data_IF_216499319975
#
_entry.id   IF_216499319975
#
_cell.length_a   1.000
_cell.length_b   1.000
_cell.length_c   1.000
_cell.angle_alpha   90.00
_cell.angle_beta   90.00
_cell.angle_gamma   90.00
#
_symmetry.space_group_name_H-M   'P 1'
#
loop_
_entity.id
_entity.type
_entity.pdbx_description
1 polymer ?
#
# COMPACT_ATOMS: atom_id res chain seq x y z
N UNK A 1 13.19 6.02 25.07
CA UNK A 1 12.59 7.42 25.76
C UNK A 1 12.91 8.99 25.29
N UNK A 2 11.89 9.07 24.37
CA UNK A 2 11.98 10.87 24.43
C UNK A 2 13.57 11.01 23.29
N UNK A 3 13.98 10.08 22.54
CA UNK A 3 15.00 10.43 21.65
C UNK A 3 14.66 10.74 20.21
N UNK A 4 15.26 11.26 19.48
CA UNK A 4 14.79 11.68 17.80
C UNK A 4 15.57 10.61 16.96
N UNK A 5 14.82 10.58 16.20
CA UNK A 5 15.18 9.75 15.18
C UNK A 5 16.65 9.76 15.14
N UNK A 6 16.68 11.28 14.78
CA UNK A 6 18.04 11.68 13.63
C UNK A 6 19.12 11.09 15.08
N UNK A 7 18.84 11.00 16.20
CA UNK A 7 20.10 11.17 17.33
C UNK A 7 19.77 9.16 17.55
N UNK A 8 19.16 9.02 17.11
CA UNK A 8 19.26 7.13 16.89
C UNK A 8 20.16 6.89 15.62
N UNK A 9 19.93 7.33 14.67
CA UNK A 9 20.46 7.63 13.22
C UNK A 9 21.96 7.47 13.17
N UNK A 10 22.33 8.36 14.16
CA UNK A 10 23.66 9.15 14.07
C UNK A 10 24.42 7.98 14.81
N UNK A 11 24.36 6.91 15.48
CA UNK A 11 24.74 5.78 16.36
C UNK A 11 24.95 4.79 15.49
N UNK A 12 23.67 4.63 14.37
CA UNK A 12 24.00 3.38 13.57
C UNK A 12 25.05 3.78 12.74
N UNK A 13 25.40 2.99 12.12
CA UNK A 13 26.91 2.56 10.93
C UNK A 13 26.03 1.64 9.95
N UNK A 14 25.64 2.44 9.19
CA UNK A 14 24.64 1.60 8.07
C UNK A 14 26.12 0.83 7.10
N UNK A 15 26.05 -0.17 6.20
CA UNK A 15 27.28 -0.58 5.52
C UNK A 15 26.71 -0.32 4.31
N UNK A 16 27.52 -0.04 2.69
CA UNK A 16 27.37 0.23 1.94
C UNK A 16 25.82 -0.13 1.24
N UNK A 17 25.24 -1.22 1.30
CA UNK A 17 24.09 -2.09 0.85
C UNK A 17 23.10 -0.96 1.81
N UNK A 18 22.92 -0.31 2.43
CA UNK A 18 21.70 0.45 3.41
C UNK A 18 21.27 0.99 2.43
N UNK A 19 19.87 1.61 2.62
CA UNK A 19 19.16 2.43 2.29
C UNK A 19 18.75 3.46 2.99
N UNK A 20 19.29 4.56 3.54
CA UNK A 20 19.08 5.71 4.62
C UNK A 20 18.31 6.19 3.98
N UNK A 21 18.10 6.48 2.77
CA UNK A 21 16.82 7.05 2.73
C UNK A 21 15.43 6.90 2.22
N UNK A 22 15.41 5.41 2.67
CA UNK A 22 14.02 4.66 3.07
C UNK A 22 13.72 3.60 4.23
N UNK A 23 14.64 4.69 5.47
CA UNK A 23 14.45 4.33 6.58
C UNK A 23 12.76 4.48 6.79
N UNK A 24 12.65 2.97 7.52
CA UNK A 24 11.27 2.59 8.30
C UNK A 24 11.16 2.68 9.69
N UNK A 25 9.92 3.31 10.30
CA UNK A 25 9.34 3.01 11.19
C UNK A 25 8.25 2.24 12.03
N UNK A 26 8.19 1.60 12.59
CA UNK A 26 6.88 0.59 13.00
C UNK A 26 6.75 1.17 14.74
N UNK A 27 5.45 1.19 14.49
CA UNK A 27 5.01 1.31 15.77
C UNK A 27 4.03 0.66 16.62
N UNK A 28 3.82 0.12 17.75
CA UNK A 28 2.80 -0.55 18.06
C UNK A 28 1.70 0.25 18.67
N UNK A 29 1.48 1.49 19.12
CA UNK A 29 0.14 2.69 19.16
C UNK A 29 -0.27 3.02 17.96
N UNK A 30 0.47 2.81 16.60
CA UNK A 30 -0.01 3.07 15.41
C UNK A 30 -0.76 2.13 14.82
N UNK A 31 0.12 0.86 15.00
CA UNK A 31 -0.71 -0.34 14.80
C UNK A 31 -2.30 -0.66 15.45
N UNK A 32 -2.03 -0.44 16.40
CA UNK A 32 -3.64 -0.45 17.00
C UNK A 32 -4.06 0.52 16.82
N UNK A 33 -3.99 1.11 16.53
CA UNK A 33 -4.58 2.49 16.03
C UNK A 33 -4.95 2.28 13.97
N UNK A 34 -3.80 1.94 13.56
CA UNK A 34 -4.57 1.39 11.96
C UNK A 34 -5.56 0.20 12.18
N UNK A 35 -5.58 -0.89 13.14
CA UNK A 35 -5.92 -1.46 12.94
C UNK A 35 -7.39 -1.18 13.51
N UNK A 36 -8.12 0.15 14.24
CA UNK A 36 -8.89 0.15 15.11
C UNK A 36 -9.81 0.87 13.57
N UNK A 37 -9.11 1.91 12.82
CA UNK A 37 -9.75 2.99 11.86
C UNK A 37 -9.88 1.81 10.58
N UNK A 38 -9.25 0.70 10.60
CA UNK A 38 -9.28 -0.52 9.58
C UNK A 38 -11.03 -1.07 9.93
N UNK A 39 -11.09 -1.65 10.89
CA UNK A 39 -11.80 -1.95 12.00
C UNK A 39 -13.40 -1.37 11.26
N UNK A 40 -13.80 -0.10 11.69
CA UNK A 40 -14.53 0.85 11.56
C UNK A 40 -14.84 1.29 9.79
N UNK A 41 -13.80 1.55 8.77
CA UNK A 41 -14.24 1.24 7.63
C UNK A 41 -14.79 0.04 6.66
N UNK A 42 -14.14 -0.69 7.41
CA UNK A 42 -14.57 -2.32 7.48
C UNK A 42 -16.39 -2.05 7.58
N UNK A 43 -16.29 -1.88 8.59
CA UNK A 43 -18.21 -2.12 9.18
C UNK A 43 -19.00 -0.84 8.74
N UNK A 44 -18.60 0.21 8.14
CA UNK A 44 -18.90 1.10 7.14
C UNK A 44 -19.29 0.78 5.46
N UNK A 45 -18.59 0.09 5.27
CA UNK A 45 -18.45 -0.45 4.37
C UNK A 45 -19.60 -1.80 3.97
N UNK A 46 -19.86 -2.63 5.13
CA UNK A 46 -20.62 -3.43 5.06
C UNK A 46 -21.87 -3.15 5.81
N UNK A 47 -22.21 -2.19 6.78
CA UNK A 47 -23.45 -1.12 6.23
C UNK A 47 -23.82 -0.82 5.12
N UNK A 48 -23.06 0.32 4.28
CA UNK A 48 -23.46 0.57 2.83
C UNK A 48 -23.83 -0.54 1.77
N UNK A 49 -23.31 -1.35 2.39
CA UNK A 49 -23.76 -2.70 1.52
C UNK A 49 -25.02 -3.57 1.66
N UNK A 50 -25.39 -3.23 2.42
CA UNK A 50 -26.68 -3.64 3.53
C UNK A 50 -27.45 -3.07 2.84
N UNK A 51 -27.17 -1.52 3.38
CA UNK A 51 -28.83 -0.63 2.99
C UNK A 51 -28.78 0.01 1.54
N UNK A 52 -28.30 -0.65 0.76
CA UNK A 52 -28.37 -0.11 -1.00
C UNK A 52 -29.97 -1.09 -1.46
N UNK A 53 -30.82 -0.30 -2.01
CA UNK A 53 -32.21 -0.41 -2.29
C UNK A 53 -31.91 -0.58 -3.78
N UNK A 54 -33.02 -1.43 -4.59
CA UNK A 54 -32.84 -1.51 -5.32
C UNK A 54 -34.42 -1.40 -6.31
N UNK A 55 -34.67 -1.09 -7.56
CA UNK A 55 -35.63 -0.63 -7.96
C UNK A 55 -36.46 -2.05 -9.42
N UNK A 56 -35.69 -2.96 -9.55
CA UNK A 56 -36.05 -4.10 -9.97
C UNK A 56 -35.34 -5.40 -9.57
N UNK A 57 -35.63 -6.42 -10.05
CA UNK A 57 -35.32 -7.80 -10.11
C UNK A 57 -34.11 -8.34 -10.39
N UNK A 58 -33.36 -7.39 -11.35
CA UNK A 58 -31.98 -7.57 -11.68
C UNK A 58 -31.17 -6.74 -11.23
N UNK A 59 -31.48 -5.53 -11.58
CA UNK A 59 -30.77 -5.10 -9.66
C UNK A 59 -30.26 -5.50 -8.68
N UNK A 60 -31.60 -6.51 -8.27
CA UNK A 60 -31.64 -6.96 -7.02
C UNK A 60 -30.77 -8.03 -6.80
N UNK A 61 -30.66 -8.64 -8.11
CA UNK A 61 -29.74 -9.67 -8.28
C UNK A 61 -28.53 -9.47 -8.24
N UNK A 62 -28.04 -8.36 -9.06
CA UNK A 62 -26.83 -7.34 -9.12
C UNK A 62 -26.00 -7.54 -7.81
N UNK A 63 -27.16 -6.39 -6.98
CA UNK A 63 -26.82 -6.36 -5.64
C UNK A 63 -26.24 -6.87 -4.59
N UNK A 64 -27.31 -8.20 -4.46
CA UNK A 64 -26.65 -9.48 -3.66
C UNK A 64 -25.56 -10.59 -4.31
N UNK A 65 -25.39 -10.32 -4.96
CA UNK A 65 -23.66 -10.54 -5.10
C UNK A 65 -23.12 -9.60 -5.40
N UNK A 66 -22.40 -8.30 -5.31
CA UNK A 66 -21.59 -7.32 -4.61
C UNK A 66 -21.95 -7.16 -3.21
N UNK A 67 -22.84 -7.69 -2.22
CA UNK A 67 -23.00 -7.63 -1.22
C UNK A 67 -22.10 -8.75 -0.54
N UNK A 68 -22.45 -10.12 -1.34
CA UNK A 68 -21.36 -11.29 -0.87
C UNK A 68 -20.26 -11.16 -1.42
N UNK A 69 -19.56 -10.28 -2.69
CA UNK A 69 -18.30 -10.22 -2.86
C UNK A 69 -17.84 -8.87 -1.63
N UNK A 70 -18.40 -8.12 -1.52
CA UNK A 70 -18.49 -6.99 0.05
C UNK A 70 -17.89 -7.50 1.46
N UNK A 71 -18.92 -8.63 1.26
CA UNK A 71 -19.11 -9.97 2.62
C UNK A 71 -17.53 -10.34 2.65
N UNK A 72 -17.13 -11.15 1.71
CA UNK A 72 -16.12 -12.43 1.54
C UNK A 72 -14.19 -11.00 2.04
N UNK A 73 -14.66 -9.68 1.29
CA UNK A 73 -13.70 -9.12 1.05
C UNK A 73 -13.75 -8.48 2.43
N UNK A 74 -14.87 -7.99 2.77
CA UNK A 74 -14.41 -7.22 4.46
C UNK A 74 -14.10 -9.01 5.35
N UNK A 75 -14.50 -10.24 5.28
CA UNK A 75 -14.36 -10.91 6.33
C UNK A 75 -12.74 -10.96 5.99
N UNK A 76 -12.14 -11.15 4.74
CA UNK A 76 -10.65 -11.45 4.69
C UNK A 76 -9.88 -10.11 5.16
N UNK A 77 -10.47 -8.87 4.85
CA UNK A 77 -9.43 -7.86 5.55
C UNK A 77 -9.24 -7.86 6.62
N UNK A 78 -10.61 -8.30 7.87
CA UNK A 78 -10.61 -8.21 8.90
C UNK A 78 -9.66 -8.95 9.55
N UNK A 79 -8.78 -9.81 8.88
CA UNK A 79 -7.69 -10.88 9.07
C UNK A 79 -6.25 -9.88 9.52
N UNK A 80 -6.48 -8.81 8.63
CA UNK A 80 -5.26 -8.16 8.29
C UNK A 80 -4.65 -7.58 9.58
N UNK A 81 -3.64 -7.76 10.34
CA UNK A 81 -2.89 -7.16 11.18
C UNK A 81 -1.84 -6.04 10.71
N UNK A 82 -2.14 -5.04 10.92
CA UNK A 82 -1.61 -3.50 10.70
C UNK A 82 -0.02 -3.94 11.40
N UNK A 83 1.15 -3.51 10.54
CA UNK A 83 2.67 -3.71 11.39
C UNK A 83 3.03 -2.04 12.28
N UNK A 84 2.04 -1.01 11.96
CA UNK A 84 1.88 0.55 12.65
C UNK A 84 3.45 1.52 11.80
N UNK A 85 3.18 1.02 10.43
CA UNK A 85 4.15 2.14 9.97
C UNK A 85 3.94 2.96 9.86
N UNK A 86 5.05 4.10 9.86
CA UNK A 86 4.77 5.06 10.08
C UNK A 86 5.48 6.01 8.78
N UNK A 87 4.93 6.61 8.03
CA UNK A 87 5.78 6.94 6.41
C UNK A 87 6.49 8.14 7.09
N UNK A 88 7.55 8.21 7.17
CA UNK A 88 9.05 9.37 7.38
C UNK A 88 9.07 9.57 5.72
N UNK A 89 9.63 10.67 6.11
CA UNK A 89 9.93 12.01 4.48
C UNK A 89 11.50 13.06 5.71
N UNK A 90 12.21 13.12 4.49
CA UNK A 90 13.55 14.26 4.88
C UNK A 90 12.75 15.28 5.43
N UNK A 91 12.22 15.86 5.88
CA UNK A 91 11.42 17.02 6.33
C UNK A 91 11.03 16.43 7.78
N UNK A 92 10.49 15.46 8.11
CA UNK A 92 10.03 15.18 9.34
C UNK A 92 10.48 13.85 10.20
N UNK A 93 11.62 13.08 9.54
CA UNK A 93 12.30 12.46 10.22
C UNK A 93 13.50 12.92 11.77
N UNK A 94 13.82 14.05 11.73
CA UNK A 94 14.68 14.46 12.36
C UNK A 94 13.87 15.15 13.68
N UNK A 95 12.75 15.35 13.66
CA UNK A 95 11.38 15.59 14.57
C UNK A 95 10.61 14.32 14.97
N UNK A 96 10.75 13.77 14.54
CA UNK A 96 10.29 11.78 15.17
C UNK A 96 10.63 11.95 16.66
N UNK A 97 10.07 12.16 17.73
CA UNK A 97 9.87 11.77 18.87
C UNK A 97 10.27 10.03 19.04
N UNK A 98 11.29 9.16 19.39
CA UNK A 98 10.89 7.99 19.13
C UNK A 98 10.14 7.24 20.95
N UNK A 99 8.74 6.06 21.02
CA UNK A 99 8.40 6.16 21.72
C UNK A 99 9.01 4.08 21.98
N UNK A 100 8.67 3.97 23.62
CA UNK A 100 8.88 2.38 23.85
C UNK A 100 8.25 1.62 22.97
N UNK A 101 8.71 0.69 22.02
CA UNK A 101 8.14 -0.73 21.16
C UNK A 101 8.28 -0.10 19.98
N UNK A 102 8.95 1.13 19.57
CA UNK A 102 9.33 1.43 18.41
C UNK A 102 10.16 0.37 17.52
N UNK A 103 9.83 0.04 16.23
CA UNK A 103 11.18 -0.48 15.85
C UNK A 103 11.60 0.10 14.15
N UNK A 104 12.82 0.77 13.96
CA UNK A 104 13.24 0.89 13.65
C UNK A 104 13.90 -0.28 12.36
N UNK A 105 13.60 0.17 10.91
CA UNK A 105 14.23 -0.93 9.85
C UNK A 105 14.95 -0.27 9.12
N UNK A 106 16.17 -0.70 8.68
CA UNK A 106 16.85 0.44 7.22
C UNK A 106 16.84 -0.96 6.16
N UNK A 107 16.07 -0.58 5.65
CA UNK A 107 16.08 -1.42 3.95
C UNK A 107 17.28 -1.74 3.12
N UNK A 108 17.38 -2.63 2.77
CA UNK A 108 18.65 -2.65 1.74
C UNK A 108 18.16 -2.22 0.35
N UNK A 109 19.49 -1.68 0.40
CA UNK A 109 19.66 -1.23 -1.45
C UNK A 109 18.91 -2.26 -2.22
N UNK A 110 17.65 -2.29 -3.37
CA UNK A 110 17.71 -3.35 -4.44
C UNK A 110 17.73 -2.02 -5.81
N UNK A 111 17.99 -3.03 -6.80
CA UNK A 111 17.95 -2.45 -8.23
C UNK A 111 16.31 -3.08 -8.96
N UNK A 112 15.10 -3.55 -8.38
CA UNK A 112 14.15 -3.68 -8.37
C UNK A 112 12.89 -3.29 -8.30
N UNK A 113 11.54 -3.29 -9.55
CA UNK A 113 10.56 -2.74 -9.14
C UNK A 113 9.28 -4.05 -8.62
N UNK A 114 8.76 -4.06 -8.09
CA UNK A 114 7.47 -5.24 -7.90
C UNK A 114 6.78 -4.56 -8.27
N UNK A 115 5.58 -5.79 -8.90
CA UNK A 115 4.85 -5.44 -9.65
C UNK A 115 3.40 -6.35 -9.29
N UNK A 116 2.50 -6.05 -8.77
CA UNK A 116 1.86 -6.87 -8.12
C UNK A 116 -0.41 -6.98 -8.27
N UNK A 117 -0.83 -7.40 -7.92
CA UNK A 117 -2.27 -6.98 -8.19
C UNK A 117 -3.26 -7.63 -8.76
N UNK A 118 -3.54 -7.21 -9.93
CA UNK A 118 -4.49 -7.42 -11.15
C UNK A 118 -3.66 -7.61 -12.64
N UNK A 119 -2.19 -8.37 -12.43
CA UNK A 119 -1.93 -8.70 -13.63
C UNK A 119 -1.85 -9.88 -13.46
N UNK A 120 -1.42 -10.25 -15.26
CA UNK A 120 -1.01 -12.13 -15.50
C UNK A 120 0.23 -12.51 -14.51
N UNK A 121 1.48 -11.90 -14.66
CA UNK A 121 2.31 -12.38 -13.85
C UNK A 121 3.17 -11.39 -12.78
N UNK A 122 2.24 -11.59 -11.64
CA UNK A 122 2.82 -10.62 -10.63
C UNK A 122 4.67 -10.87 -10.18
N UNK A 123 5.57 -10.02 -10.72
CA UNK A 123 6.83 -10.44 -10.35
C UNK A 123 7.91 -9.26 -9.95
N UNK A 124 9.09 -9.23 -9.78
CA UNK A 124 10.10 -8.58 -9.58
C UNK A 124 10.68 -8.08 -11.21
N UNK A 125 11.08 -6.87 -11.36
CA UNK A 125 11.50 -6.24 -12.49
C UNK A 125 12.82 -5.69 -12.30
N UNK A 126 13.72 -5.86 -12.93
CA UNK A 126 14.76 -4.98 -12.64
C UNK A 126 14.82 -3.25 -13.01
N UNK A 127 14.96 -2.84 -12.34
CA UNK A 127 14.59 -1.19 -12.45
C UNK A 127 15.63 -0.23 -13.46
N UNK A 128 14.24 0.33 -14.52
CA UNK A 128 15.53 1.28 -15.56
C UNK A 128 14.67 2.72 -15.69
N UNK A 129 15.82 3.24 -15.65
CA UNK A 129 15.31 5.00 -16.15
C UNK A 129 14.32 5.18 -17.00
N UNK A 130 13.74 5.95 -17.35
CA UNK A 130 12.74 6.28 -17.74
C UNK A 130 11.42 5.58 -17.93
N UNK A 131 11.73 3.86 -17.63
CA UNK A 131 10.05 3.04 -17.49
C UNK A 131 8.98 3.83 -17.02
N UNK A 132 8.11 3.80 -17.10
CA UNK A 132 6.65 3.91 -16.64
C UNK A 132 5.84 2.74 -16.23
N UNK A 133 5.29 3.47 -15.26
CA UNK A 133 4.03 2.59 -14.65
C UNK A 133 3.68 0.85 -15.48
N UNK A 134 2.99 1.76 -16.67
CA UNK A 134 2.61 0.97 -17.81
C UNK A 134 3.82 0.19 -18.14
N UNK A 135 5.20 0.33 -19.11
CA UNK A 135 6.40 -0.80 -19.58
C UNK A 135 6.33 -1.42 -18.24
N UNK A 136 6.25 -1.75 -17.03
CA UNK A 136 6.46 -2.51 -15.97
C UNK A 136 4.91 -3.67 -15.82
N UNK A 137 4.04 -3.23 -16.16
CA UNK A 137 3.10 -3.73 -15.99
C UNK A 137 3.14 -4.63 -17.36
N UNK A 138 3.39 -4.39 -18.25
CA UNK A 138 3.50 -5.19 -19.85
C UNK A 138 4.75 -6.00 -19.79
N UNK A 139 5.63 -5.97 -18.94
CA UNK A 139 7.00 -7.14 -18.81
C UNK A 139 6.16 -8.14 -17.85
N UNK A 140 5.10 -7.85 -17.01
CA UNK A 140 3.95 -8.64 -16.22
C UNK A 140 3.03 -9.38 -16.78
N UNK A 141 2.80 -9.10 -18.08
CA UNK A 141 1.95 -9.94 -19.11
C UNK A 141 0.79 -9.03 -19.00
N UNK A 142 0.86 -7.68 -18.85
CA UNK A 142 -0.13 -6.28 -18.84
C UNK A 142 -1.22 -7.03 -17.92
N UNK A 143 -2.28 -6.47 -17.32
CA UNK A 143 -3.42 -6.41 -17.03
C UNK A 143 -4.79 -7.59 -17.06
N UNK A 144 -4.81 -8.50 -15.73
CA UNK A 144 -5.79 -9.13 -15.86
C UNK A 144 -7.17 -9.09 -16.43
N UNK A 145 -7.72 -7.69 -16.52
CA UNK A 145 -8.63 -7.87 -16.54
C UNK A 145 -8.61 -6.42 -17.89
N UNK A 146 -9.38 -6.07 -19.08
CA UNK A 146 -9.37 -5.67 -20.51
C UNK A 146 -10.11 -4.16 -20.22
N UNK A 147 -9.95 -3.82 -18.24
CA UNK A 147 -10.88 -2.60 -17.70
C UNK A 147 -9.59 -1.29 -18.24
N UNK A 148 -9.81 -0.44 -19.33
CA UNK A 148 -8.88 0.50 -19.41
C UNK A 148 -9.19 1.06 -18.33
N UNK A 149 -9.01 1.22 -17.21
CA UNK A 149 -9.67 2.09 -15.63
C UNK A 149 -9.24 1.48 -14.27
N UNK A 150 -8.10 0.52 -14.23
CA UNK A 150 -7.61 -0.01 -13.61
C UNK A 150 -6.56 1.10 -12.49
N UNK A 151 -7.34 1.39 -11.05
CA UNK A 151 -5.87 2.27 -10.50
C UNK A 151 -4.86 1.49 -9.98
N UNK A 152 -4.20 2.06 -10.45
CA UNK A 152 -2.46 1.95 -10.22
C UNK A 152 -1.94 2.52 -8.74
N UNK A 153 -1.34 2.11 -8.03
CA UNK A 153 -0.72 2.89 -6.76
C UNK A 153 0.74 2.46 -6.94
N UNK A 154 1.31 2.77 -6.95
CA UNK A 154 3.09 3.12 -6.60
C UNK A 154 2.89 3.30 -5.31
N UNK A 155 4.03 2.49 -4.21
CA UNK A 155 4.26 2.27 -3.10
C UNK A 155 5.69 2.44 -3.15
N UNK A 156 6.14 3.47 -2.78
CA UNK A 156 7.50 4.01 -2.36
C UNK A 156 8.19 3.04 -1.18
N UNK A 157 9.76 2.89 -1.42
CA UNK A 157 10.28 1.35 0.05
C UNK A 157 10.16 2.39 1.19
N UNK A 158 10.11 3.87 1.20
CA UNK A 158 9.70 4.34 2.67
C UNK A 158 8.19 3.87 3.22
N UNK A 159 7.13 3.23 2.33
CA UNK A 159 5.87 2.93 2.77
C UNK A 159 5.02 3.72 2.26
N UNK A 160 5.25 4.92 1.61
CA UNK A 160 4.13 6.38 1.11
C UNK A 160 3.75 5.50 0.07
N UNK A 161 2.19 5.69 -0.06
CA UNK A 161 1.36 5.38 -1.26
C UNK A 161 0.95 6.47 -2.24
N UNK A 162 1.25 6.71 -3.36
CA UNK A 162 0.76 7.44 -4.32
C UNK A 162 0.10 7.49 -5.43
N UNK A 163 -0.34 7.69 -6.27
CA UNK A 163 -1.27 7.24 -7.49
C UNK A 163 -0.34 7.36 -8.48
N UNK A 164 -0.08 6.35 -9.57
CA UNK A 164 0.59 6.52 -10.27
C UNK A 164 0.70 7.74 -11.31
N UNK A 165 -0.36 8.29 -11.70
CA UNK A 165 -0.57 9.84 -12.00
C UNK A 165 0.00 10.88 -11.55
N UNK A 166 0.54 10.16 -10.15
CA UNK A 166 1.34 11.99 -9.82
C UNK A 166 2.68 11.29 -9.31
N UNK A 167 2.91 10.20 -9.70
CA UNK A 167 4.64 9.80 -10.47
C UNK A 167 5.18 10.01 -11.03
N UNK A 168 6.25 11.31 -11.12
CA UNK A 168 7.23 11.58 -12.10
C UNK A 168 8.22 10.91 -12.30
N UNK A 169 8.73 9.74 -11.47
CA UNK A 169 9.63 8.79 -11.82
C UNK A 169 9.11 7.81 -11.13
N UNK A 170 9.54 6.25 -11.35
CA UNK A 170 9.60 5.36 -10.16
C UNK A 170 11.29 5.04 -9.89
N UNK A 171 11.29 4.54 -9.23
CA UNK A 171 12.83 4.72 -7.89
C UNK A 171 12.71 2.90 -7.79
N UNK A 172 14.03 3.07 -7.73
CA UNK A 172 14.29 1.22 -7.31
C UNK A 172 13.97 1.27 -5.79
N UNK A 173 13.06 0.41 -5.89
CA UNK A 173 12.14 -0.63 -4.49
C UNK A 173 10.85 -0.29 -4.53
N UNK A 174 10.48 0.56 -5.73
CA UNK A 174 9.30 0.58 -5.69
C UNK A 174 8.23 -0.31 -6.08
N UNK A 175 7.01 -0.49 -5.02
CA UNK A 175 6.08 -1.25 -5.66
C UNK A 175 5.06 -0.62 -6.86
N UNK A 176 4.54 -1.28 -7.49
CA UNK A 176 3.03 -1.30 -8.44
C UNK A 176 2.02 -2.10 -7.78
N UNK A 177 1.40 -1.93 -7.50
CA UNK A 177 -0.33 -2.42 -6.76
C UNK A 177 -1.04 -2.19 -7.79
N UNK A 178 -1.51 -2.96 -8.64
CA UNK A 178 -2.56 -2.81 -9.67
C UNK A 178 -3.87 -3.32 -8.89
N UNK A 179 -4.84 -2.33 -8.78
CA UNK A 179 -6.12 -2.21 -7.81
C UNK A 179 -7.36 -2.84 -8.85
N UNK A 180 -8.09 -3.88 -8.73
CA UNK A 180 -9.42 -4.16 -9.30
C UNK A 180 -10.38 -2.86 -9.31
N UNK A 181 -10.80 -2.44 -10.44
CA UNK A 181 -11.89 -1.56 -10.50
C UNK A 181 -13.15 -1.84 -9.94
N UNK A 182 -13.70 -1.51 -8.55
CA UNK A 182 -15.15 -1.70 -8.49
C UNK A 182 -16.22 0.02 -8.65
N UNK A 183 -16.85 -0.76 -9.82
CA UNK A 183 -17.78 0.53 -10.51
C UNK A 183 -18.45 0.68 -9.32
N UNK A 184 -18.61 1.68 -8.46
CA UNK A 184 -19.77 1.98 -8.05
C UNK A 184 -20.70 2.69 -8.82
N UNK A 185 -21.58 2.28 -9.51
CA UNK A 185 -22.64 3.01 -10.05
C UNK A 185 -23.80 3.87 -9.08
#
# INVERSE_FOLDING_TARGET
>A
YGSTMRAVLEKVRPNSMSQMNAVQLYRPSVAQRQKEMLNLSLQKLEEASLSAQSSTKEEASLRMQEAQLISRFVAKARTVVPKGEVILNESNIDSVLLEDGDVINIPEKTSLVMVHGEVLFPNAVSWQKGMTTEDYIEKCGGLTQKSGNARIIVIRQNGAAVNAEDVDSLKPGDEIMVLPKYESK
#
